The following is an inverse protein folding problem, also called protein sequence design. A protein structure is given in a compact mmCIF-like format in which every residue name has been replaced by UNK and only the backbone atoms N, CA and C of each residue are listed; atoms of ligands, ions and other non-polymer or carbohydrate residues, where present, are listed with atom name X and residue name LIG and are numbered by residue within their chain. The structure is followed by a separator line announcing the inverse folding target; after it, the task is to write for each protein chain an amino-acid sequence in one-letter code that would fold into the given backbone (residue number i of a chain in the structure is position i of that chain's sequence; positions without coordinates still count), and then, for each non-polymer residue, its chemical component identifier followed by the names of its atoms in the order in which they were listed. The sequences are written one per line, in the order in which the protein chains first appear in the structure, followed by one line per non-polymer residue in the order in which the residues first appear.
data_IF_509522247078
#
_entry.id   IF_509522247078
#
_cell.length_a   1.000
_cell.length_b   1.000
_cell.length_c   1.000
_cell.angle_alpha   90.00
_cell.angle_beta   90.00
_cell.angle_gamma   90.00
#
_symmetry.space_group_name_H-M   'P 1'
#
loop_
_entity.id
_entity.type
_entity.pdbx_description
1 polymer ?
#
# COMPACT_ATOMS: atom_id res chain seq x y z
N UNK A 1 -3.15 -5.50 -4.00
CA UNK A 1 -4.27 -5.91 -2.78
C UNK A 1 -5.40 -5.24 -3.38
N UNK A 2 -6.73 -5.35 -4.50
CA UNK A 2 -7.90 -4.81 -3.78
C UNK A 2 -8.08 -4.56 -2.83
N UNK A 3 -8.14 -5.32 -1.78
CA UNK A 3 -8.79 -4.92 -0.23
C UNK A 3 -8.03 -3.75 0.36
N UNK A 4 -6.43 -4.11 0.09
CA UNK A 4 -5.93 -3.14 0.98
C UNK A 4 -5.90 -1.46 0.47
N UNK A 5 -6.41 -1.24 -0.97
CA UNK A 5 -6.77 -0.28 -1.41
C UNK A 5 -8.22 0.17 -0.59
N UNK A 6 -8.90 -0.34 -0.87
CA UNK A 6 -10.63 -0.14 0.29
C UNK A 6 -10.37 0.58 1.70
N UNK A 7 -9.31 -0.80 2.19
CA UNK A 7 -9.16 -0.56 4.12
C UNK A 7 -8.17 0.90 3.53
N UNK A 8 -7.73 1.34 2.94
CA UNK A 8 -7.27 3.12 3.12
C UNK A 8 -7.88 3.77 3.03
N UNK A 9 -8.99 3.51 1.78
CA UNK A 9 -10.43 4.76 2.51
C UNK A 9 -10.80 4.75 3.96
N UNK A 10 -11.11 3.41 3.84
CA UNK A 10 -12.04 2.99 5.95
C UNK A 10 -11.21 3.81 6.46
N UNK A 11 -9.90 3.78 6.58
CA UNK A 11 -8.90 4.16 7.71
C UNK A 11 -8.36 5.56 7.86
N UNK A 12 -9.10 6.00 6.39
CA UNK A 12 -8.74 7.57 6.35
C UNK A 12 -10.13 8.12 7.14
N UNK A 13 -10.92 7.56 6.84
CA UNK A 13 -12.41 8.23 7.71
C UNK A 13 -11.93 7.52 8.85
N UNK A 14 -12.19 6.69 9.31
CA UNK A 14 -11.76 6.44 10.85
C UNK A 14 -10.46 8.01 11.06
N UNK A 15 -9.37 7.97 10.83
CA UNK A 15 -8.30 9.06 10.99
C UNK A 15 -9.17 10.46 10.99
N UNK A 16 -10.15 10.43 10.27
CA UNK A 16 -10.63 12.04 10.09
C UNK A 16 -12.09 12.30 10.94
N UNK A 17 -12.27 11.14 11.48
CA UNK A 17 -13.68 11.07 12.33
C UNK A 17 -12.76 11.75 13.84
N UNK A 18 -12.02 10.62 13.87
CA UNK A 18 -11.21 10.14 15.48
C UNK A 18 -10.69 11.84 15.78
N UNK A 19 -9.65 12.40 14.60
CA UNK A 19 -9.79 13.47 14.62
C UNK A 19 -10.62 14.86 15.20
N UNK A 20 -11.44 14.78 14.50
CA UNK A 20 -12.90 16.00 14.73
C UNK A 20 -13.45 15.38 16.05
N UNK A 21 -13.55 14.76 16.76
CA UNK A 21 -14.08 14.06 18.21
C UNK A 21 -13.10 14.52 19.01
N UNK A 22 -11.74 14.30 18.74
CA UNK A 22 -10.63 14.14 19.67
C UNK A 22 -10.56 15.35 19.75
N UNK A 23 -10.41 16.56 18.59
CA UNK A 23 -10.52 18.33 19.07
C UNK A 23 -11.38 18.92 19.98
N UNK A 24 -12.91 18.43 19.51
CA UNK A 24 -13.53 18.90 20.39
C UNK A 24 -13.54 18.21 22.03
N UNK A 25 -13.20 17.03 22.42
CA UNK A 25 -12.76 16.62 23.44
C UNK A 25 -11.71 17.49 23.91
N UNK A 26 -10.57 17.65 23.51
CA UNK A 26 -9.67 18.94 23.62
C UNK A 26 -10.32 19.87 24.26
N UNK A 27 -11.19 20.64 23.42
CA UNK A 27 -11.32 21.95 23.76
C UNK A 27 -12.47 21.79 25.39
N UNK A 28 -13.36 21.28 25.20
CA UNK A 28 -14.26 20.51 26.36
C UNK A 28 -13.34 20.28 27.47
N UNK A 29 -12.31 19.14 27.79
CA UNK A 29 -11.47 18.88 29.01
C UNK A 29 -10.37 19.27 28.77
N UNK A 30 -9.70 20.15 28.29
CA UNK A 30 -8.29 20.88 28.72
C UNK A 30 -7.44 19.77 27.82
N UNK A 31 -6.37 20.21 27.06
CA UNK A 31 -4.91 19.61 26.60
C UNK A 31 -4.10 18.68 27.69
N UNK A 32 -4.15 19.08 28.89
CA UNK A 32 -3.38 18.66 29.60
C UNK A 32 -3.74 17.59 30.79
N UNK A 33 -5.25 17.58 30.47
CA UNK A 33 -6.24 16.27 30.88
C UNK A 33 -6.03 14.70 30.71
N UNK A 34 -5.36 13.82 31.86
CA UNK A 34 -4.88 12.81 31.54
C UNK A 34 -5.28 11.77 31.18
N UNK A 35 -6.42 11.59 30.38
CA UNK A 35 -7.41 10.90 29.96
C UNK A 35 -6.84 11.41 27.84
N UNK A 36 -7.26 12.41 28.12
CA UNK A 36 -7.09 13.68 26.44
C UNK A 36 -5.96 13.27 26.48
N UNK A 37 -4.73 13.19 26.77
CA UNK A 37 -3.76 13.07 26.77
C UNK A 37 -3.17 11.23 26.43
N UNK A 38 -3.73 10.48 27.05
CA UNK A 38 -3.45 8.83 27.02
C UNK A 38 -4.00 8.90 24.95
N UNK A 39 -5.52 9.16 25.28
CA UNK A 39 -6.04 8.80 24.04
C UNK A 39 -5.32 9.35 22.98
N UNK A 40 -4.98 10.40 23.32
CA UNK A 40 -3.80 11.07 21.98
C UNK A 40 -2.41 10.53 21.78
N UNK A 41 -2.16 9.82 22.76
CA UNK A 41 -0.96 8.66 22.48
C UNK A 41 -1.07 7.37 22.17
N UNK A 42 -2.60 7.38 22.70
CA UNK A 42 -3.09 5.66 21.81
C UNK A 42 -3.34 5.98 20.15
N UNK A 43 -4.09 7.17 19.69
CA UNK A 43 -4.46 7.36 18.55
C UNK A 43 -3.26 7.90 17.64
N UNK A 44 -2.20 8.05 17.78
CA UNK A 44 -0.85 8.37 17.68
C UNK A 44 -0.35 7.23 17.18
N UNK A 45 -0.02 6.34 17.89
CA UNK A 45 0.28 5.02 17.99
C UNK A 45 -0.18 4.25 17.02
N UNK A 46 -1.33 3.94 16.89
CA UNK A 46 -2.10 2.93 16.39
C UNK A 46 -2.11 3.23 14.72
N UNK A 47 -1.79 4.92 15.02
CA UNK A 47 -2.54 5.18 13.44
C UNK A 47 -0.94 5.50 12.54
N UNK A 48 -0.11 5.93 13.57
CA UNK A 48 1.20 5.59 12.60
C UNK A 48 1.56 4.30 12.17
N UNK A 49 1.47 3.35 13.15
CA UNK A 49 1.77 2.01 12.65
C UNK A 49 1.41 1.44 10.97
N UNK A 50 0.05 2.39 10.94
CA UNK A 50 0.16 2.23 9.33
C UNK A 50 0.47 3.02 8.33
N UNK A 51 1.28 3.95 8.91
CA UNK A 51 2.52 4.95 7.86
C UNK A 51 3.68 4.17 7.35
N UNK A 52 3.93 2.99 8.42
CA UNK A 52 4.73 1.79 8.05
C UNK A 52 4.53 1.33 6.69
N UNK A 53 5.33 1.76 5.35
CA UNK A 53 4.75 1.16 4.38
C UNK A 53 4.38 -0.44 3.92
N UNK A 54 5.32 -1.52 4.59
CA UNK A 54 5.76 -2.38 4.76
C UNK A 54 4.30 -3.54 4.90
N UNK A 55 3.50 -2.45 5.68
CA UNK A 55 2.02 -2.98 6.37
C UNK A 55 1.29 -3.59 5.38
N UNK A 56 1.45 -2.63 4.13
CA UNK A 56 0.42 -2.42 2.75
C UNK A 56 1.01 -3.23 1.99
N UNK A 57 2.27 -4.30 2.32
CA UNK A 57 2.57 -5.26 1.50
C UNK A 57 2.44 -6.44 2.03
N UNK A 58 1.56 -6.46 2.98
CA UNK A 58 0.78 -7.40 3.70
C UNK A 58 -0.48 -7.80 2.94
N UNK A 59 -1.18 -9.24 3.04
CA UNK A 59 -2.56 -8.85 3.15
C UNK A 59 -3.37 -8.46 4.37
N UNK A 60 -4.20 -7.12 3.95
CA UNK A 60 -5.01 -6.90 5.43
C UNK A 60 -6.23 -7.69 5.08
N UNK A 61 -6.42 -8.76 6.47
CA UNK A 61 -7.52 -9.66 6.54
C UNK A 61 -8.56 -8.67 7.71
N UNK A 62 -9.51 -8.09 7.49
CA UNK A 62 -10.61 -7.33 8.62
C UNK A 62 -12.03 -7.55 8.01
N UNK A 63 -12.84 -7.47 9.33
CA UNK A 63 -14.36 -7.67 9.12
C UNK A 63 -14.76 -5.81 8.32
N UNK A 64 -15.00 -5.66 7.35
CA UNK A 64 -15.29 -3.99 7.20
C UNK A 64 -16.82 -4.14 7.78
N UNK A 65 -17.33 -4.72 7.91
CA UNK A 65 -18.96 -4.13 8.61
C UNK A 65 -18.55 -3.70 10.06
N UNK A 66 -17.78 -4.51 11.03
CA UNK A 66 -17.61 -4.50 12.18
C UNK A 66 -16.50 -2.84 12.49
N UNK A 67 -15.88 -2.83 11.13
CA UNK A 67 -15.15 -1.47 11.44
C UNK A 67 -15.47 -0.27 11.11
N UNK A 68 -16.89 -0.33 9.99
CA UNK A 68 -17.24 0.82 9.80
C UNK A 68 -18.22 1.13 11.33
N UNK A 69 -19.29 0.12 12.14
CA UNK A 69 -19.68 -0.07 13.18
C UNK A 69 -19.19 0.87 13.77
N UNK A 70 -17.91 0.12 14.25
CA UNK A 70 -16.96 1.06 15.15
C UNK A 70 -16.50 2.26 15.01
N UNK A 71 -16.87 2.89 13.54
CA UNK A 71 -16.18 4.23 12.87
C UNK A 71 -17.17 5.24 13.20
N UNK A 72 -18.47 4.85 12.92
CA UNK A 72 -20.01 5.66 12.64
C UNK A 72 -20.62 5.50 14.63
N UNK A 73 -19.81 4.30 15.28
CA UNK A 73 -19.94 4.95 17.06
C UNK A 73 -19.00 6.01 17.52
N UNK A 74 -17.86 5.86 17.06
CA UNK A 74 -17.09 7.66 17.30
C UNK A 74 -17.71 8.57 16.97
N UNK A 75 -18.58 8.43 15.33
CA UNK A 75 -18.74 9.79 15.06
C UNK A 75 -20.29 10.22 15.44
N UNK A 76 -20.87 9.19 16.41
CA UNK A 76 -21.72 9.64 16.95
C UNK A 76 -21.62 9.51 18.49
N UNK A 77 -20.40 10.02 19.10
CA UNK A 77 -20.06 9.75 20.53
C UNK A 77 -20.45 11.32 20.62
N UNK A 78 -21.09 11.39 22.35
CA UNK A 78 -21.19 12.99 22.93
C UNK A 78 -19.66 13.44 23.19
N UNK A 79 -19.19 14.45 22.66
CA UNK A 79 -17.55 14.97 23.17
C UNK A 79 -17.61 15.41 24.12
N UNK A 80 -19.10 15.70 25.12
CA UNK A 80 -19.15 16.04 26.57
C UNK A 80 -19.28 15.02 27.36
N UNK A 81 -19.39 13.87 26.51
CA UNK A 81 -19.31 12.51 27.72
C UNK A 81 -17.78 11.73 27.56
N UNK A 82 -16.86 12.02 28.19
CA UNK A 82 -15.65 11.90 27.27
C UNK A 82 -15.38 9.78 28.15
N UNK A 83 -15.99 9.47 29.25
CA UNK A 83 -16.00 8.03 29.45
C UNK A 83 -16.52 7.29 28.25
N UNK A 84 -17.68 7.85 27.35
CA UNK A 84 -18.08 7.25 26.58
C UNK A 84 -17.31 7.10 25.38
N UNK A 85 -17.01 8.64 24.64
CA UNK A 85 -15.75 9.25 23.80
C UNK A 85 -14.78 7.81 24.18
N UNK A 86 -13.72 7.62 25.08
CA UNK A 86 -12.87 6.95 24.94
C UNK A 86 -13.32 5.51 25.04
N UNK A 87 -13.91 4.99 25.45
CA UNK A 87 -14.76 3.82 25.46
C UNK A 87 -14.48 3.25 23.86
N UNK A 88 -15.56 3.98 23.22
CA UNK A 88 -15.82 3.89 21.73
C UNK A 88 -14.54 3.98 21.08
N UNK A 89 -13.72 4.61 20.83
CA UNK A 89 -12.34 4.83 20.42
C UNK A 89 -11.25 3.87 20.60
N UNK A 90 -11.47 3.90 21.91
CA UNK A 90 -10.34 2.78 22.23
C UNK A 90 -10.74 1.21 21.85
N UNK A 91 -12.58 0.94 21.43
CA UNK A 91 -12.64 -0.50 20.44
C UNK A 91 -12.51 -0.15 19.26
N UNK A 92 -12.72 1.09 18.82
CA UNK A 92 -11.73 0.93 17.31
C UNK A 92 -10.31 0.64 16.95
N UNK A 93 -9.96 1.42 18.26
CA UNK A 93 -8.27 1.41 18.27
C UNK A 93 -7.65 -0.36 18.24
N UNK A 94 -8.47 -0.82 19.57
CA UNK A 94 -7.89 -2.27 20.12
C UNK A 94 -8.42 -3.43 18.65
N UNK A 95 -9.35 -3.01 17.75
CA UNK A 95 -9.41 -3.81 16.70
C UNK A 95 -8.60 -3.12 15.44
N UNK A 96 -8.55 -1.98 15.53
CA UNK A 96 -7.24 -1.45 14.47
C UNK A 96 -5.86 -2.79 14.85
N UNK A 97 -5.51 -2.38 15.88
CA UNK A 97 -4.38 -3.04 16.48
C UNK A 97 -4.46 -4.72 16.76
N UNK A 98 -5.23 -5.14 17.12
CA UNK A 98 -5.15 -6.67 17.66
C UNK A 98 -5.75 -7.75 16.38
N UNK A 99 -6.18 -7.16 15.41
CA UNK A 99 -7.50 -7.66 14.52
C UNK A 99 -6.29 -7.63 12.88
N UNK A 100 -6.16 -6.28 12.56
CA UNK A 100 -5.58 -6.28 11.79
C UNK A 100 -4.17 -5.99 11.68
N UNK A 101 -3.58 -5.22 12.37
CA UNK A 101 -2.19 -4.79 12.12
C UNK A 101 -1.21 -6.12 13.08
N UNK A 102 -1.40 -6.79 13.86
CA UNK A 102 -1.07 -8.18 15.09
C UNK A 102 -0.50 -8.78 13.83
N UNK A 103 -0.85 -9.22 12.89
CA UNK A 103 -0.52 -10.68 11.96
C UNK A 103 0.69 -9.89 10.73
N UNK A 104 0.12 -8.83 10.05
CA UNK A 104 1.06 -8.04 9.32
C UNK A 104 3.05 -7.45 9.90
N UNK A 105 2.30 -7.04 11.34
CA UNK A 105 3.50 -7.02 12.26
C UNK A 105 4.51 -7.62 12.49
N UNK A 106 3.71 -8.66 13.24
CA UNK A 106 4.37 -10.11 13.36
C UNK A 106 5.38 -10.52 11.94
N UNK A 107 4.31 -10.39 10.93
CA UNK A 107 5.16 -11.69 9.69
C UNK A 107 6.34 -10.56 9.27
N UNK A 108 6.31 -9.11 9.17
CA UNK A 108 7.28 -8.24 8.72
C UNK A 108 8.55 -8.18 9.54
N UNK A 109 8.16 -8.54 11.34
CA UNK A 109 9.03 -8.71 11.87
C UNK A 109 9.85 -9.88 11.35
N UNK A 110 9.63 -10.98 11.16
CA UNK A 110 9.95 -12.52 10.81
C UNK A 110 10.51 -12.62 9.62
N UNK A 111 10.85 -11.10 8.85
CA UNK A 111 10.91 -11.55 7.22
C UNK A 111 12.81 -11.69 7.52
N UNK A 112 12.67 -12.77 6.29
CA UNK A 112 14.17 -13.07 6.06
C UNK A 112 14.49 -12.32 4.67
N UNK A 113 15.30 -11.45 4.01
CA UNK A 113 15.66 -11.02 2.79
C UNK A 113 15.29 -11.78 1.53
N UNK A 114 15.31 -13.16 1.75
CA UNK A 114 14.35 -14.13 0.85
C UNK A 114 12.90 -14.07 0.25
N UNK A 115 12.33 -13.53 1.93
CA UNK A 115 10.79 -13.61 1.58
C UNK A 115 10.77 -12.59 0.82
N UNK A 116 11.34 -11.01 0.83
CA UNK A 116 11.37 -9.74 0.12
C UNK A 116 11.51 -10.28 -1.13
N UNK A 117 12.29 -11.25 -1.52
CA UNK A 117 12.81 -11.65 -2.71
C UNK A 117 11.15 -12.09 -3.68
N UNK A 118 10.56 -13.41 -2.62
CA UNK A 118 9.50 -13.89 -3.38
C UNK A 118 8.42 -12.72 -3.55
N UNK A 119 8.37 -11.74 -2.45
CA UNK A 119 7.68 -10.73 -3.00
C UNK A 119 7.68 -9.76 -3.66
N UNK A 120 8.77 -9.60 -4.12
CA UNK A 120 9.03 -9.08 -5.71
C UNK A 120 9.05 -9.67 -6.53
N UNK A 121 9.28 -10.69 -6.80
CA UNK A 121 8.58 -11.63 -7.41
C UNK A 121 7.18 -12.19 -8.09
N UNK A 122 6.10 -12.09 -6.97
CA UNK A 122 4.90 -11.48 -7.34
C UNK A 122 4.24 -10.54 -7.64
N UNK A 123 4.99 -9.45 -6.81
CA UNK A 123 4.85 -8.30 -7.55
C UNK A 123 5.31 -8.25 -9.36
N UNK A 124 6.63 -8.45 -9.70
CA UNK A 124 6.71 -8.88 -11.16
C UNK A 124 5.71 -9.58 -11.72
N UNK A 125 5.38 -10.61 -11.33
CA UNK A 125 4.28 -11.55 -12.07
C UNK A 125 3.13 -10.60 -12.43
N UNK A 126 2.93 -9.76 -11.41
CA UNK A 126 1.35 -8.94 -10.97
C UNK A 126 1.46 -8.03 -12.24
N UNK A 127 2.51 -6.94 -12.24
CA UNK A 127 3.35 -5.99 -13.09
C UNK A 127 2.67 -6.02 -14.69
N UNK A 128 3.71 -7.53 -14.63
CA UNK A 128 3.96 -8.12 -16.33
C UNK A 128 2.29 -8.42 -16.61
N UNK A 129 1.28 -8.81 -15.94
CA UNK A 129 0.12 -9.09 -16.06
C UNK A 129 -0.83 -7.71 -16.74
N UNK A 130 -0.46 -6.83 -15.98
CA UNK A 130 -1.26 -5.03 -16.04
C UNK A 130 -0.51 -4.79 -17.29
N UNK A 131 0.69 -4.62 -18.09
CA UNK A 131 1.88 -4.60 -18.85
C UNK A 131 0.89 -5.28 -20.23
N UNK A 132 0.27 -6.34 -20.54
CA UNK A 132 -0.14 -6.86 -20.98
C UNK A 132 -1.71 -7.01 -21.45
N UNK A 133 -1.96 -6.79 -20.37
CA UNK A 133 -3.45 -6.37 -20.36
C UNK A 133 -3.92 -4.58 -20.87
N UNK A 134 -2.65 -3.96 -20.64
CA UNK A 134 -2.48 -2.49 -21.54
C UNK A 134 -2.59 -2.62 -22.97
N UNK A 135 -1.30 -3.23 -23.26
CA UNK A 135 -0.81 -3.42 -24.90
C UNK A 135 -2.40 -4.40 -25.58
N UNK A 136 -2.95 -4.78 -24.85
CA UNK A 136 -3.88 -5.96 -25.14
C UNK A 136 -5.09 -4.61 -25.69
N UNK A 137 -5.42 -3.32 -24.61
CA UNK A 137 -6.09 -1.91 -24.77
C UNK A 137 -5.74 -1.25 -26.27
N UNK A 138 -4.43 -1.03 -25.73
CA UNK A 138 -4.28 -0.08 -27.07
C UNK A 138 -4.30 -1.05 -28.77
N UNK A 139 -4.07 -1.94 -28.63
CA UNK A 139 -3.99 -2.97 -30.16
C UNK A 139 -5.68 -2.84 -29.88
N UNK A 140 -6.93 -3.15 -29.43
CA UNK A 140 -8.00 -3.44 -29.60
C UNK A 140 -8.77 -1.60 -29.81
N UNK A 141 -7.73 -0.62 -29.59
CA UNK A 141 -8.07 1.27 -29.51
C UNK A 141 -7.47 1.50 -31.26
N UNK A 142 -6.91 0.39 -32.07
CA UNK A 142 -6.33 0.92 -33.35
C UNK A 142 -4.68 1.61 -33.01
N UNK A 143 -4.14 1.50 -31.66
CA UNK A 143 -2.84 1.67 -31.45
C UNK A 143 -2.03 0.50 -30.98
N UNK A 144 -1.64 -0.10 -31.95
CA UNK A 144 -0.69 -1.37 -31.93
C UNK A 144 0.25 -0.71 -31.71
N UNK A 145 1.00 -1.31 -30.32
CA UNK A 145 2.26 -1.17 -29.97
C UNK A 145 3.47 -1.93 -30.81
N UNK A 146 3.07 -3.37 -31.27
CA UNK A 146 4.35 -3.70 -31.85
C UNK A 146 4.67 -2.83 -33.37
N UNK A 147 3.92 -1.56 -34.19
CA UNK A 147 4.03 -0.97 -34.70
C UNK A 147 4.76 0.63 -34.62
N UNK A 148 5.32 0.59 -32.92
CA UNK A 148 5.66 1.85 -32.40
C UNK A 148 7.35 1.17 -32.08
N UNK A 149 8.19 1.45 -33.20
CA UNK A 149 10.00 1.50 -33.19
C UNK A 149 10.74 1.73 -31.58
N UNK A 150 10.10 2.97 -31.03
CA UNK A 150 10.44 3.36 -29.76
C UNK A 150 10.18 2.40 -28.58
N UNK A 151 8.39 1.95 -28.86
CA UNK A 151 8.30 0.41 -27.88
C UNK A 151 8.91 -0.35 -27.89
N UNK A 152 9.12 -0.81 -29.09
CA UNK A 152 9.54 -2.02 -29.61
C UNK A 152 11.20 -2.55 -29.26
N UNK A 153 11.99 -1.18 -28.96
CA UNK A 153 13.06 -1.35 -28.39
C UNK A 153 13.42 -1.43 -27.18
N UNK A 154 12.32 -0.55 -26.45
CA UNK A 154 12.36 -0.59 -25.15
C UNK A 154 12.14 -1.98 -24.27
N UNK A 155 11.17 -2.98 -25.05
CA UNK A 155 10.74 -3.82 -24.47
C UNK A 155 11.11 -4.70 -24.57
N UNK A 156 12.14 -5.19 -25.98
CA UNK A 156 13.76 -6.15 -26.03
C UNK A 156 14.57 -5.55 -25.01
N UNK A 157 15.14 -4.63 -24.71
CA UNK A 157 15.60 -4.44 -23.43
C UNK A 157 14.72 -4.38 -21.98
N UNK A 158 14.06 -4.11 -22.01
CA UNK A 158 12.77 -4.48 -20.77
C UNK A 158 13.22 -6.15 -20.33
N UNK A 159 12.53 -6.66 -20.97
CA UNK A 159 12.54 -8.64 -21.69
C UNK A 159 13.88 -9.17 -21.08
N UNK A 160 15.25 -8.79 -21.13
CA UNK A 160 16.19 -8.81 -21.31
C UNK A 160 16.42 -8.49 -19.81
N UNK A 161 16.48 -7.12 -19.60
CA UNK A 161 16.75 -6.95 -17.55
C UNK A 161 15.69 -8.02 -17.19
N UNK A 162 14.28 -7.70 -17.30
CA UNK A 162 13.39 -8.48 -16.48
C UNK A 162 13.67 -9.74 -16.19
N UNK A 163 14.15 -10.71 -17.27
CA UNK A 163 14.78 -12.01 -16.99
C UNK A 163 16.05 -12.32 -15.86
N UNK A 164 16.91 -11.39 -16.83
CA UNK A 164 17.68 -11.21 -15.40
C UNK A 164 17.80 -10.79 -13.98
N UNK A 165 16.54 -10.31 -13.50
CA UNK A 165 16.02 -9.98 -12.22
C UNK A 165 15.23 -11.24 -11.49
N UNK A 166 14.55 -11.44 -12.35
CA UNK A 166 13.98 -12.72 -11.88
C UNK A 166 14.52 -13.89 -11.51
N UNK A 167 16.09 -14.37 -12.49
CA UNK A 167 17.20 -15.44 -12.15
C UNK A 167 17.75 -14.61 -11.01
N UNK A 168 18.08 -13.56 -10.40
CA UNK A 168 18.88 -12.93 -9.43
C UNK A 168 17.87 -12.97 -8.20
N UNK A 169 16.74 -12.76 -8.41
CA UNK A 169 15.68 -12.68 -7.17
C UNK A 169 15.69 -14.45 -6.65
N UNK A 170 15.49 -15.56 -7.72
CA UNK A 170 15.38 -16.71 -7.27
C UNK A 170 16.42 -17.41 -7.12
N UNK A 171 17.69 -16.84 -7.30
CA UNK A 171 18.77 -17.48 -6.50
C UNK A 171 19.39 -16.79 -5.71
N UNK A 172 18.51 -16.11 -4.67
CA UNK A 172 18.98 -14.66 -3.56
C UNK A 172 20.33 -14.05 -3.97
N UNK A 173 20.50 -13.82 -5.47
CA UNK A 173 21.65 -13.26 -5.79
C UNK A 173 21.51 -11.67 -5.26
N UNK A 174 20.89 -11.44 -5.69
CA UNK A 174 20.66 -9.51 -5.19
C UNK A 174 19.07 -10.24 -4.00
N UNK A 175 19.23 -8.82 -2.82
CA UNK A 175 18.56 -8.50 -2.08
C UNK A 175 17.39 -7.47 -2.46
N UNK A 176 16.49 -7.77 -2.33
CA UNK A 176 15.11 -6.75 -2.67
C UNK A 176 14.74 -6.34 -1.57
N UNK A 177 14.18 -5.24 -1.28
CA UNK A 177 13.60 -4.62 -0.17
C UNK A 177 11.73 -4.12 -0.58
N UNK A 178 11.30 -4.30 1.16
CA UNK A 178 9.78 -3.80 0.60
C UNK A 178 10.07 -2.42 -0.24
N UNK A 179 10.22 -1.72 -0.23
CA UNK A 179 10.62 -0.54 -1.06
C UNK A 179 10.33 -0.69 -2.96
N UNK A 180 11.73 -2.05 -3.20
CA UNK A 180 11.13 -2.62 -4.47
C UNK A 180 10.09 -2.64 -5.01
N UNK A 181 9.40 -3.86 -4.06
CA UNK A 181 7.65 -4.21 -4.10
C UNK A 181 6.85 -3.12 -4.20
N UNK A 182 6.73 -1.67 -3.15
CA UNK A 182 6.10 -1.12 -3.65
C UNK A 182 6.25 -0.20 -5.16
N UNK A 183 7.50 -0.05 -4.87
CA UNK A 183 7.78 0.63 -6.68
C UNK A 183 7.40 -0.53 -8.21
N UNK A 184 7.83 -1.39 -7.71
CA UNK A 184 6.88 -2.18 -8.90
C UNK A 184 5.57 -2.18 -8.74
N UNK A 185 5.09 -2.48 -7.91
CA UNK A 185 3.53 -2.38 -7.75
C UNK A 185 2.90 -0.87 -8.34
N UNK A 186 3.69 -0.13 -7.74
CA UNK A 186 3.41 1.46 -8.31
C UNK A 186 3.30 1.48 -9.77
N UNK A 187 4.63 1.10 -9.98
CA UNK A 187 4.47 1.03 -12.28
C UNK A 187 3.38 0.12 -12.48
N UNK A 188 3.28 -0.69 -11.95
CA UNK A 188 2.30 -1.60 -12.67
C UNK A 188 0.53 -1.10 -12.53
N UNK A 189 0.57 -0.34 -11.38
CA UNK A 189 -1.02 0.68 -11.45
C UNK A 189 -0.86 1.80 -12.06
N UNK A 190 0.31 2.05 -12.47
CA UNK A 190 0.43 3.18 -13.31
C UNK A 190 0.16 3.21 -14.43
N UNK A 191 0.93 2.08 -15.41
CA UNK A 191 0.86 1.45 -16.70
C UNK A 191 -0.61 1.07 -17.08
N UNK A 192 -1.54 0.10 -15.60
CA UNK A 192 -2.90 -0.08 -15.83
C UNK A 192 -3.35 1.21 -16.08
N UNK A 193 -3.01 1.90 -15.84
CA UNK A 193 -4.00 3.40 -15.83
C UNK A 193 -3.71 4.88 -16.86
N UNK A 194 -2.49 4.14 -17.73
CA UNK A 194 -2.22 5.11 -18.41
C UNK A 194 -2.72 5.01 -19.97
N UNK A 195 -3.91 5.96 -20.34
CA UNK A 195 -4.97 6.61 -20.96
C UNK A 195 -4.27 6.48 -22.17
N UNK A 196 -2.96 7.09 -22.85
CA UNK A 196 -2.22 7.34 -23.93
C UNK A 196 -0.98 6.74 -24.03
N UNK A 197 -0.73 6.38 -25.54
CA UNK A 197 0.55 5.91 -25.73
C UNK A 197 1.72 6.47 -25.11
N UNK A 198 1.86 7.68 -25.40
CA UNK A 198 3.49 8.00 -24.75
C UNK A 198 3.38 8.21 -23.34
N UNK A 199 2.37 8.21 -22.42
CA UNK A 199 2.18 8.23 -21.15
C UNK A 199 2.99 6.25 -20.52
N UNK A 200 2.10 5.22 -21.75
CA UNK A 200 2.42 4.43 -21.29
C UNK A 200 3.53 4.02 -21.48
N UNK A 201 4.44 4.25 -22.41
CA UNK A 201 5.87 4.51 -23.38
C UNK A 201 7.07 4.73 -22.31
N UNK A 202 6.66 5.52 -21.11
CA UNK A 202 6.99 6.85 -20.62
C UNK A 202 7.28 5.64 -18.91
N UNK A 203 6.21 5.41 -18.53
CA UNK A 203 6.13 4.67 -17.50
C UNK A 203 6.89 3.45 -17.45
N UNK A 204 6.17 2.19 -18.44
CA UNK A 204 7.38 1.24 -19.14
C UNK A 204 8.71 1.41 -19.53
N UNK A 205 9.06 2.61 -19.95
CA UNK A 205 10.32 2.69 -19.53
C UNK A 205 11.18 3.12 -18.14
N UNK A 206 9.90 4.04 -17.43
CA UNK A 206 10.43 4.09 -16.28
C UNK A 206 10.88 2.63 -15.12
N UNK A 207 9.90 1.75 -15.55
CA UNK A 207 10.01 0.90 -15.00
C UNK A 207 11.29 -0.37 -15.48
N UNK A 208 11.54 -0.54 -17.05
CA UNK A 208 12.89 -1.04 -17.32
C UNK A 208 14.25 -0.34 -16.32
N UNK A 209 13.93 0.54 -16.41
CA UNK A 209 15.46 1.30 -15.79
C UNK A 209 15.35 1.51 -14.31
N UNK A 210 14.22 1.23 -13.62
CA UNK A 210 14.36 1.11 -12.43
C UNK A 210 14.51 -0.48 -12.33
N UNK A 211 14.24 -1.15 -13.28
CA UNK A 211 14.87 -3.26 -12.72
C UNK A 211 16.67 -3.34 -13.12
N UNK A 212 16.81 -1.99 -14.34
CA UNK A 212 17.92 -1.79 -14.75
C UNK A 212 19.07 -1.48 -13.34
N UNK A 213 18.56 -0.62 -12.44
CA UNK A 213 19.49 -0.15 -10.91
C UNK A 213 19.56 -1.44 -10.29
N UNK A 214 18.83 -2.56 -9.88
CA UNK A 214 18.62 -3.20 -9.68
C UNK A 214 19.52 -4.71 -9.28
N UNK A 215 20.07 -4.61 -10.97
CA UNK A 215 21.25 -5.82 -11.73
C UNK A 215 22.52 -5.30 -11.20
N UNK A 216 23.28 -6.11 -11.03
CA UNK A 216 24.85 -5.88 -10.38
C UNK A 216 25.40 -5.25 -12.16
N UNK A 217 25.99 -4.59 -11.99
CA UNK A 217 27.06 -3.77 -12.82
C UNK A 217 27.42 -4.99 -13.75
N UNK A 218 27.25 -5.19 -15.49
CA UNK A 218 28.06 -5.93 -15.91
C UNK A 218 29.06 -4.83 -15.80
#
# INVERSE_FOLDING_TARGET
MPDNEQFKTVLHDAKLICRQKFEVVKENFGQDHTDVVAIQGELKSVYGQFDNPAVWSQQLTYDQTEIMNLILKVGVADPSDLDNFLKVTRDLLKLLKEEILKKPLAAIAGMLPSDWNTKTLDALRLTHQRIAGRETYFKNHGQDLSQNDQFTKIDEEHNTRAAAYRLALNGNIIESSQTDVILITRYGELIKAAVAVPVFIALYKGFSDFIKTKLPAV
#
